data_IF_304928385867
#
_entry.id   IF_304928385867
#
_cell.length_a   1.000
_cell.length_b   1.000
_cell.length_c   1.000
_cell.angle_alpha   90.00
_cell.angle_beta   90.00
_cell.angle_gamma   90.00
#
_symmetry.space_group_name_H-M   'P 1'
#
loop_
_entity.id
_entity.type
_entity.pdbx_description
1 polymer ?
#
# COMPACT_ATOMS: atom_id res chain seq x y z
N UNK A 1 -12.13 -4.83 12.65
CA UNK A 1 -11.23 -5.20 12.26
C UNK A 1 -10.25 -6.83 12.23
N UNK A 2 -9.83 -7.39 11.39
CA UNK A 2 -9.05 -8.53 11.11
C UNK A 2 -7.37 -8.55 11.26
N UNK A 3 -6.78 -9.08 11.46
CA UNK A 3 -5.03 -9.01 11.25
C UNK A 3 -5.00 -8.70 10.42
N UNK A 4 -5.43 -8.90 8.63
CA UNK A 4 -4.99 -8.74 7.64
C UNK A 4 -5.29 -6.81 7.59
N UNK A 5 -6.37 -6.60 8.03
CA UNK A 5 -6.49 -5.15 8.02
C UNK A 5 -5.67 -4.59 8.48
N UNK A 6 -5.65 -4.74 9.71
CA UNK A 6 -4.69 -3.99 10.90
C UNK A 6 -2.88 -3.96 9.99
N UNK A 7 -2.64 -5.34 9.63
CA UNK A 7 -0.93 -5.36 8.74
C UNK A 7 -1.54 -3.85 7.55
N UNK A 8 -2.12 -4.43 7.10
CA UNK A 8 -2.33 -3.02 5.54
C UNK A 8 -2.51 -1.73 5.82
N UNK A 9 -3.15 -1.45 6.73
CA UNK A 9 -3.17 -0.19 7.52
C UNK A 9 -1.66 0.68 7.73
N UNK A 10 -1.18 -0.57 9.01
CA UNK A 10 0.35 -0.42 9.60
C UNK A 10 1.13 -0.12 8.57
N UNK A 11 1.19 -0.90 7.44
CA UNK A 11 2.03 -1.05 6.30
C UNK A 11 1.97 0.32 5.45
N UNK A 12 0.78 0.54 5.31
CA UNK A 12 0.20 1.68 4.50
C UNK A 12 0.84 3.10 5.28
N UNK A 13 0.23 3.30 6.66
CA UNK A 13 0.71 4.50 7.46
C UNK A 13 2.65 4.37 7.28
N UNK A 14 3.52 3.44 7.38
CA UNK A 14 4.46 3.39 7.34
C UNK A 14 5.23 3.98 6.19
N UNK A 15 4.78 3.00 5.35
CA UNK A 15 5.36 3.75 3.63
C UNK A 15 5.00 5.27 3.48
N UNK A 16 4.20 5.56 3.58
CA UNK A 16 3.85 7.08 3.50
C UNK A 16 4.50 7.75 4.78
N UNK A 17 4.92 7.56 5.91
CA UNK A 17 5.99 8.12 6.86
C UNK A 17 7.09 8.39 6.12
N UNK A 18 7.76 7.02 5.69
CA UNK A 18 8.91 6.89 5.16
C UNK A 18 9.25 7.88 3.39
N UNK A 19 7.89 8.05 2.94
CA UNK A 19 7.84 8.54 1.81
C UNK A 19 8.20 10.23 2.22
N UNK A 20 7.20 10.91 3.11
CA UNK A 20 7.21 11.77 3.70
C UNK A 20 8.94 12.07 4.16
N UNK A 21 9.16 11.30 4.74
CA UNK A 21 10.41 12.00 5.67
C UNK A 21 12.07 12.11 5.10
N UNK A 22 11.80 10.32 4.03
CA UNK A 22 13.21 9.81 3.42
C UNK A 22 13.07 10.24 1.99
N UNK A 23 11.47 9.73 1.34
CA UNK A 23 11.90 10.16 -0.32
C UNK A 23 11.63 12.00 -0.94
N UNK A 24 10.74 12.06 -0.05
CA UNK A 24 10.12 13.34 -0.40
C UNK A 24 11.47 14.58 -0.44
N UNK A 25 12.56 14.64 0.33
CA UNK A 25 13.56 15.61 0.07
C UNK A 25 14.80 14.98 -0.25
N UNK A 26 15.06 13.90 -1.07
CA UNK A 26 15.51 12.99 -1.77
C UNK A 26 15.07 13.11 -3.51
N UNK A 27 16.36 13.19 -4.29
CA UNK A 27 16.43 13.11 -5.66
C UNK A 27 16.09 12.45 -6.73
N UNK A 28 14.60 11.59 -6.04
CA UNK A 28 14.67 10.77 -6.43
C UNK A 28 13.44 11.52 -8.09
N UNK A 29 13.39 10.58 -8.77
CA UNK A 29 12.50 10.98 -9.93
C UNK A 29 10.48 11.09 -9.34
N UNK A 30 9.99 12.58 -9.58
CA UNK A 30 8.81 12.83 -9.54
C UNK A 30 8.02 11.84 -9.67
N UNK A 31 8.23 11.08 -10.52
CA UNK A 31 6.95 9.89 -11.26
C UNK A 31 7.43 8.67 -9.43
N UNK A 32 8.60 8.24 -9.54
CA UNK A 32 8.52 7.49 -8.13
C UNK A 32 7.80 8.19 -6.85
N UNK A 33 8.22 9.33 -6.30
CA UNK A 33 7.24 9.76 -5.69
C UNK A 33 5.49 9.69 -5.20
N UNK A 34 5.13 9.83 -6.76
CA UNK A 34 3.92 9.92 -6.60
C UNK A 34 3.52 8.44 -7.31
N UNK A 35 4.22 7.63 -7.02
CA UNK A 35 3.42 5.93 -7.70
C UNK A 35 4.20 5.39 -5.85
N UNK A 36 4.85 5.78 -4.72
CA UNK A 36 4.71 5.77 -3.74
C UNK A 36 3.68 6.37 -3.13
N UNK A 37 3.51 7.57 -3.53
CA UNK A 37 2.43 7.90 -2.66
C UNK A 37 0.70 7.29 -2.99
N UNK A 38 0.74 7.08 -3.90
CA UNK A 38 -0.42 6.07 -4.93
C UNK A 38 -0.69 4.62 -3.92
N UNK A 39 0.64 4.01 -3.70
CA UNK A 39 0.50 2.85 -3.13
C UNK A 39 0.32 2.77 -1.74
N UNK A 40 0.86 3.80 -0.77
CA UNK A 40 0.58 4.19 0.40
C UNK A 40 -1.00 4.37 0.69
N UNK A 41 -1.55 5.23 0.05
CA UNK A 41 -2.73 5.55 0.10
C UNK A 41 -4.09 4.17 -0.59
N UNK A 42 -3.70 3.59 -1.29
CA UNK A 42 -3.79 2.38 -1.89
C UNK A 42 -4.33 1.18 -0.27
N UNK A 43 -2.82 1.06 0.01
CA UNK A 43 -2.85 0.43 1.21
C UNK A 43 -3.79 0.65 2.49
N UNK A 44 -3.88 1.51 2.46
CA UNK A 44 -4.68 2.29 3.82
C UNK A 44 -5.78 2.11 3.35
N UNK A 45 -6.24 2.51 2.18
CA UNK A 45 -7.89 2.42 1.54
C UNK A 45 -8.24 0.81 1.98
N UNK A 46 -7.67 0.02 1.63
CA UNK A 46 -7.91 -1.11 1.15
C UNK A 46 -8.01 -1.85 2.62
N UNK A 47 -7.40 -1.17 3.91
CA UNK A 47 -7.81 -1.43 5.46
C UNK A 47 -9.15 -1.51 5.51
N UNK A 48 -9.74 -0.41 5.05
CA UNK A 48 -11.08 0.05 5.57
C UNK A 48 -11.87 -0.63 4.58
N UNK A 49 -11.65 -0.66 3.28
CA UNK A 49 -12.72 -1.12 2.09
C UNK A 49 -12.49 -2.35 1.81
N UNK A 50 -11.56 -3.33 2.02
CA UNK A 50 -11.15 -4.18 1.57
C UNK A 50 -10.66 -4.48 0.73
N UNK A 51 -11.02 -3.23 -0.63
CA UNK A 51 -10.62 -3.47 -1.98
C UNK A 51 -9.05 -3.16 -2.60
N UNK A 52 -8.24 -3.90 -3.06
CA UNK A 52 -6.86 -3.70 -2.90
C UNK A 52 -7.23 -4.21 -4.89
N UNK A 53 -6.60 -3.75 -5.48
CA UNK A 53 -5.80 -3.43 -6.85
C UNK A 53 -5.04 -5.12 -7.37
N UNK A 54 -4.38 -5.17 -6.31
CA UNK A 54 -3.42 -5.80 -6.61
C UNK A 54 -3.70 -7.68 -5.60
N UNK A 55 -5.09 -7.51 -4.78
CA UNK A 55 -5.54 -8.18 -4.36
C UNK A 55 -6.29 -9.20 -5.69
N UNK A 56 -6.75 -8.02 -6.07
CA UNK A 56 -7.45 -8.51 -7.93
C UNK A 56 -6.81 -8.95 -8.86
N UNK A 57 -5.47 -8.77 -8.97
CA UNK A 57 -4.44 -9.19 -9.57
C UNK A 57 -4.29 -10.38 -9.28
N UNK A 58 -3.80 -10.68 -8.09
CA UNK A 58 -3.28 -12.05 -7.21
C UNK A 58 -4.55 -13.56 -7.50
N UNK A 59 -6.11 -12.74 -7.43
CA UNK A 59 -6.91 -13.70 -7.40
C UNK A 59 -6.85 -14.04 -9.02
N UNK A 60 -6.84 -13.22 -10.07
CA UNK A 60 -6.43 -13.57 -11.66
C UNK A 60 -5.25 -14.32 -12.11
N UNK A 61 -4.68 -14.55 -10.78
CA UNK A 61 -3.08 -14.94 -11.14
C UNK A 61 -3.12 -16.54 -10.43
N UNK A 62 -4.74 -16.76 -9.99
CA UNK A 62 -4.69 -17.83 -9.31
C UNK A 62 -4.00 -18.07 -7.93
N UNK A 63 -3.27 -17.07 -6.82
CA UNK A 63 -3.10 -17.04 -6.20
C UNK A 63 -4.09 -17.53 -4.93
N UNK A 64 -4.04 -18.50 -3.85
CA UNK A 64 -4.97 -18.47 -2.96
C UNK A 64 -4.55 -17.44 -1.64
N UNK A 65 -5.42 -17.11 -1.11
CA UNK A 65 -5.55 -16.18 0.33
C UNK A 65 -4.91 -17.37 1.50
N UNK A 66 -4.33 -16.59 1.76
CA UNK A 66 -3.72 -17.58 3.39
C UNK A 66 -5.10 -17.21 4.48
N UNK A 67 -5.44 -18.38 4.78
CA UNK A 67 -6.78 -18.55 5.40
C UNK A 67 -6.22 -18.29 7.15
#
# INVERSE_FOLDING_TARGET
MTMDRALRLTSGVFLLLVLLIGILPSNVHWFWKFFLLFMSLNQIQSAFTNWCPVMVLYRKLGLKECE
#
